data_IF_301653888789
#
_entry.id   IF_301653888789
#
_cell.length_a   1.000
_cell.length_b   1.000
_cell.length_c   1.000
_cell.angle_alpha   90.00
_cell.angle_beta   90.00
_cell.angle_gamma   90.00
#
_symmetry.space_group_name_H-M   'P 1'
#
loop_
_entity.id
_entity.type
_entity.pdbx_description
1 polymer ?
#
# COMPACT_ATOMS: atom_id res chain seq x y z
N UNK A 1 -47.46 24.55 49.45
CA UNK A 1 -47.60 23.41 49.39
C UNK A 1 -47.58 22.72 47.78
N UNK A 2 -46.67 21.87 47.27
CA UNK A 2 -46.05 20.76 47.94
C UNK A 2 -45.07 20.94 46.44
N UNK A 3 -43.75 20.54 46.36
CA UNK A 3 -42.46 19.75 46.80
C UNK A 3 -42.47 18.26 46.05
N UNK A 4 -41.73 18.04 45.97
CA UNK A 4 -41.04 16.29 45.55
C UNK A 4 -41.63 15.88 43.85
N UNK A 5 -40.48 16.00 43.11
CA UNK A 5 -38.97 15.02 43.45
C UNK A 5 -39.88 13.47 42.86
N UNK A 6 -38.78 12.85 42.15
CA UNK A 6 -38.47 11.37 42.38
C UNK A 6 -39.06 10.17 41.34
N UNK A 7 -38.70 9.61 40.71
CA UNK A 7 -38.06 8.34 40.39
C UNK A 7 -38.23 7.86 38.90
N UNK A 8 -37.14 7.68 38.37
CA UNK A 8 -36.67 6.64 37.32
C UNK A 8 -37.01 5.66 37.34
N UNK A 9 -37.73 4.85 36.56
CA UNK A 9 -38.07 3.03 36.63
C UNK A 9 -38.13 3.00 34.42
N UNK A 10 -36.46 2.47 35.10
CA UNK A 10 -36.16 1.76 33.76
C UNK A 10 -37.22 0.41 33.77
N UNK A 11 -37.72 0.42 32.08
CA UNK A 11 -38.43 -1.09 31.74
C UNK A 11 -37.39 -1.95 31.65
N UNK A 12 -37.35 -3.26 32.97
CA UNK A 12 -36.91 -4.58 32.71
C UNK A 12 -36.92 -4.88 32.02
N UNK A 13 -36.37 -5.83 31.36
CA UNK A 13 -35.83 -6.84 29.76
C UNK A 13 -36.30 -8.30 30.68
N UNK A 14 -37.29 -8.49 29.72
CA UNK A 14 -38.16 -9.68 30.12
C UNK A 14 -37.31 -10.95 29.34
N UNK A 15 -36.40 -11.37 29.79
CA UNK A 15 -36.50 -13.06 29.14
C UNK A 15 -37.37 -13.28 28.71
N UNK A 16 -37.36 -14.38 27.90
CA UNK A 16 -37.77 -15.85 27.54
C UNK A 16 -36.92 -17.03 27.09
N UNK A 17 -37.19 -17.78 27.98
CA UNK A 17 -37.01 -19.67 28.11
C UNK A 17 -36.53 -20.05 27.28
N UNK A 18 -35.53 -20.87 27.37
CA UNK A 18 -34.84 -21.79 27.07
C UNK A 18 -35.12 -23.09 26.98
N UNK A 19 -35.02 -23.53 25.50
CA UNK A 19 -34.93 -25.35 25.94
C UNK A 19 -34.61 -25.75 24.11
N UNK A 20 -33.95 -26.94 23.79
CA UNK A 20 -32.63 -27.21 24.34
C UNK A 20 -32.36 -28.01 22.95
N UNK A 21 -31.04 -27.80 22.96
CA UNK A 21 -29.72 -28.69 22.59
C UNK A 21 -29.96 -29.51 21.02
N UNK A 22 -29.58 -28.95 20.00
CA UNK A 22 -28.79 -30.01 18.87
C UNK A 22 -27.66 -29.36 18.27
N UNK A 23 -26.60 -30.61 18.85
CA UNK A 23 -25.47 -29.96 18.27
C UNK A 23 -25.47 -30.10 16.71
N UNK A 24 -24.97 -28.76 15.87
CA UNK A 24 -24.62 -28.72 14.61
C UNK A 24 -23.37 -27.97 14.50
N UNK A 25 -22.27 -28.62 14.51
CA UNK A 25 -20.86 -28.34 14.51
C UNK A 25 -21.17 -27.62 13.12
N UNK A 26 -21.09 -27.08 13.47
CA UNK A 26 -20.40 -25.45 12.18
C UNK A 26 -18.89 -25.43 12.19
N UNK A 27 -18.73 -25.80 11.28
CA UNK A 27 -17.06 -25.57 10.78
C UNK A 27 -17.13 -23.75 10.80
N UNK A 28 -15.76 -23.65 11.67
CA UNK A 28 -15.30 -22.35 11.99
C UNK A 28 -14.53 -21.39 11.12
N UNK A 29 -15.70 -21.32 10.18
CA UNK A 29 -15.49 -20.12 9.29
C UNK A 29 -13.91 -19.14 9.54
N UNK A 30 -12.76 -19.24 9.03
CA UNK A 30 -11.57 -18.46 9.33
C UNK A 30 -11.94 -17.05 8.92
N UNK A 31 -12.46 -16.01 9.55
CA UNK A 31 -12.59 -14.52 9.26
C UNK A 31 -11.13 -14.34 8.78
N UNK A 32 -11.39 -13.30 7.64
CA UNK A 32 -9.56 -13.26 6.93
C UNK A 32 -9.05 -12.03 8.03
N UNK A 33 -8.22 -12.56 8.23
CA UNK A 33 -7.01 -12.41 9.66
C UNK A 33 -6.98 -10.71 9.05
N UNK A 34 -7.78 -9.76 9.71
CA UNK A 34 -7.13 -8.41 9.72
C UNK A 34 -5.56 -7.81 9.47
N UNK A 35 -5.17 -7.48 8.31
CA UNK A 35 -3.80 -7.44 8.47
C UNK A 35 -3.42 -7.00 9.72
N UNK A 36 -2.27 -7.69 10.35
CA UNK A 36 -1.73 -7.40 12.15
C UNK A 36 -1.54 -5.81 11.13
N UNK A 37 -1.54 -5.07 12.45
CA UNK A 37 -1.32 -3.72 12.94
C UNK A 37 0.48 -3.64 12.56
N UNK A 38 1.04 -4.14 11.53
CA UNK A 38 2.22 -3.72 11.00
C UNK A 38 2.14 -2.40 11.10
N UNK A 39 2.78 -1.90 11.96
CA UNK A 39 2.95 -0.24 12.64
C UNK A 39 3.48 0.42 10.87
N UNK A 40 3.40 2.01 10.83
CA UNK A 40 3.77 2.28 9.43
C UNK A 40 5.18 1.73 8.67
N UNK A 41 4.82 0.83 8.03
CA UNK A 41 6.03 0.62 7.40
C UNK A 41 7.20 1.30 7.14
N UNK A 42 8.31 1.54 7.64
CA UNK A 42 9.59 2.28 7.85
C UNK A 42 10.11 2.28 6.55
N UNK A 43 10.41 3.21 6.33
CA UNK A 43 11.58 3.55 4.80
C UNK A 43 12.65 3.28 4.65
N UNK A 44 13.30 2.12 4.44
CA UNK A 44 14.40 1.67 4.05
C UNK A 44 15.41 2.78 3.99
N UNK A 45 15.08 4.06 3.23
CA UNK A 45 16.00 4.97 3.49
C UNK A 45 15.09 5.84 4.35
N UNK A 46 15.85 6.47 5.20
CA UNK A 46 15.54 7.95 6.19
C UNK A 46 15.35 8.98 5.24
N UNK A 47 13.81 9.68 5.20
CA UNK A 47 13.84 10.96 4.82
C UNK A 47 13.67 12.14 5.77
N UNK A 48 15.07 12.59 6.22
CA UNK A 48 15.09 13.39 7.20
C UNK A 48 15.58 14.52 6.39
N UNK A 49 14.23 15.73 7.10
CA UNK A 49 14.94 16.85 6.48
C UNK A 49 16.57 17.37 6.23
N UNK A 50 17.33 17.49 7.31
CA UNK A 50 18.69 17.79 7.60
C UNK A 50 19.58 16.75 6.54
N UNK A 51 19.27 15.61 6.70
CA UNK A 51 20.27 14.80 5.88
C UNK A 51 20.17 14.94 4.60
N UNK A 52 18.77 15.87 3.59
CA UNK A 52 18.33 15.72 2.43
C UNK A 52 19.22 17.23 2.24
N UNK A 53 19.03 18.31 3.26
CA UNK A 53 19.82 19.50 2.44
C UNK A 53 21.76 19.10 2.96
N UNK A 54 21.66 18.72 3.29
CA UNK A 54 23.51 18.21 3.76
C UNK A 54 23.82 17.29 2.46
N UNK A 55 23.04 16.51 2.12
CA UNK A 55 23.34 15.83 0.42
C UNK A 55 22.67 16.72 -0.58
N UNK A 56 22.17 17.63 -0.34
CA UNK A 56 21.77 18.75 -1.96
C UNK A 56 23.21 19.45 -1.44
N UNK A 57 23.42 19.87 -0.19
CA UNK A 57 24.74 20.89 -0.77
C UNK A 57 26.07 20.32 -1.54
N UNK A 58 26.53 18.93 -0.66
CA UNK A 58 27.65 17.87 -1.39
C UNK A 58 27.26 17.88 -2.49
N UNK A 59 25.73 17.54 -2.81
CA UNK A 59 25.44 17.14 -4.41
C UNK A 59 26.35 18.36 -5.06
N UNK A 60 26.10 19.76 -4.58
CA UNK A 60 25.80 20.64 -5.41
C UNK A 60 27.91 21.52 -5.43
N UNK A 61 28.07 20.80 -4.39
CA UNK A 61 29.77 21.22 -4.52
C UNK A 61 30.38 20.23 -5.32
N UNK A 62 29.76 19.00 -5.43
CA UNK A 62 30.37 18.65 -6.34
C UNK A 62 30.08 19.20 -8.16
N UNK A 63 29.37 19.59 -8.27
CA UNK A 63 28.54 19.71 -9.89
C UNK A 63 28.97 21.02 -9.68
N UNK A 64 29.45 22.23 -9.26
CA UNK A 64 30.08 23.45 -9.56
C UNK A 64 31.47 23.23 -9.34
N UNK A 65 31.96 21.90 -8.29
CA UNK A 65 33.48 21.24 -9.14
C UNK A 65 33.44 20.99 -10.58
N UNK A 66 32.76 20.06 -11.00
CA UNK A 66 32.62 19.56 -12.16
C UNK A 66 32.36 20.24 -13.98
N UNK A 67 31.73 21.48 -12.82
CA UNK A 67 30.81 22.08 -14.22
C UNK A 67 30.98 23.58 -14.20
N UNK A 68 31.46 24.33 -15.16
CA UNK A 68 31.37 25.40 -15.29
C UNK A 68 30.08 26.25 -15.69
N UNK A 69 29.09 25.16 -16.26
CA UNK A 69 27.76 25.80 -17.47
C UNK A 69 27.12 24.60 -17.32
N UNK A 70 25.56 25.17 -16.79
CA UNK A 70 24.24 24.34 -16.70
C UNK A 70 23.50 24.91 -17.49
N UNK A 71 23.92 25.94 -18.72
CA UNK A 71 23.01 25.94 -19.50
C UNK A 71 22.19 24.35 -20.54
N UNK A 72 23.23 23.35 -20.75
CA UNK A 72 23.09 22.13 -21.88
C UNK A 72 23.21 21.29 -20.90
N UNK A 73 22.06 20.17 -21.17
CA UNK A 73 22.24 19.02 -20.32
C UNK A 73 23.53 17.92 -20.28
N UNK A 74 23.62 18.47 -21.60
CA UNK A 74 24.62 17.13 -22.52
C UNK A 74 25.91 17.83 -22.00
N UNK A 75 26.42 19.02 -21.42
CA UNK A 75 27.40 19.26 -21.12
C UNK A 75 27.67 18.98 -19.30
N UNK A 76 26.24 18.59 -18.77
CA UNK A 76 26.68 18.35 -17.27
C UNK A 76 27.65 17.24 -17.08
N UNK A 77 28.31 16.77 -16.96
CA UNK A 77 28.72 16.00 -16.19
C UNK A 77 28.62 15.41 -14.76
N UNK A 78 27.98 14.34 -14.96
CA UNK A 78 27.08 13.49 -13.91
C UNK A 78 27.79 12.45 -13.19
N UNK A 79 29.45 12.41 -13.52
CA UNK A 79 30.27 11.91 -12.52
C UNK A 79 29.75 11.83 -10.66
N UNK A 80 29.53 10.84 -10.10
CA UNK A 80 29.14 10.95 -9.14
C UNK A 80 30.31 10.11 -7.87
N UNK A 81 30.98 10.66 -7.35
CA UNK A 81 32.07 10.28 -6.76
C UNK A 81 31.61 9.46 -5.78
N UNK A 82 32.58 8.38 -5.23
CA UNK A 82 31.88 7.33 -4.00
C UNK A 82 31.92 7.90 -2.92
N UNK A 83 32.63 8.99 -2.77
CA UNK A 83 32.79 9.45 -1.24
C UNK A 83 31.05 10.09 -1.18
N UNK A 84 30.31 10.48 -1.82
CA UNK A 84 29.03 11.20 -1.84
C UNK A 84 28.39 9.70 -1.59
N UNK A 85 28.88 8.55 -1.96
CA UNK A 85 27.69 7.63 -1.63
C UNK A 85 28.00 6.91 0.03
N UNK A 86 28.94 7.67 0.81
CA UNK A 86 29.39 7.57 1.80
C UNK A 86 29.25 8.38 2.70
N UNK A 87 28.53 9.02 2.52
CA UNK A 87 28.05 10.45 3.26
C UNK A 87 27.43 10.13 4.37
N UNK A 88 26.71 9.12 5.59
CA UNK A 88 25.94 8.51 6.24
C UNK A 88 26.07 7.46 6.85
N UNK A 89 26.88 6.77 6.72
CA UNK A 89 27.40 5.33 6.93
C UNK A 89 26.98 4.76 8.43
N UNK A 90 25.79 4.70 8.59
CA UNK A 90 26.29 3.33 10.30
C UNK A 90 27.05 1.98 9.16
N UNK A 91 27.69 1.38 9.51
CA UNK A 91 28.17 -0.25 8.82
C UNK A 91 26.53 -0.98 9.25
N UNK A 92 26.35 -1.41 7.91
CA UNK A 92 25.10 -2.43 7.88
C UNK A 92 25.70 -3.30 6.90
N UNK A 93 25.70 -4.56 7.21
CA UNK A 93 26.42 -5.77 6.52
C UNK A 93 25.25 -6.05 5.37
N UNK A 94 23.84 -5.09 5.41
CA UNK A 94 22.91 -5.93 4.32
C UNK A 94 22.79 -5.24 3.16
N UNK A 95 23.96 -5.79 2.38
CA UNK A 95 24.24 -5.62 0.90
C UNK A 95 23.00 -4.72 0.05
N UNK A 96 21.82 -5.16 0.18
CA UNK A 96 20.41 -4.67 0.13
C UNK A 96 19.88 -3.23 0.07
N UNK A 97 20.26 -2.95 1.48
CA UNK A 97 19.93 -1.78 2.34
C UNK A 97 21.15 -0.56 1.60
N UNK A 98 22.41 -1.04 1.48
CA UNK A 98 23.30 -0.72 0.78
C UNK A 98 23.02 0.10 -0.21
N UNK A 99 22.34 -0.68 -1.11
CA UNK A 99 21.94 -0.14 -2.81
C UNK A 99 20.66 0.18 -2.82
N UNK A 100 19.83 -0.18 -2.11
CA UNK A 100 18.31 1.16 -1.67
C UNK A 100 18.70 2.18 -1.54
N UNK A 101 19.90 2.69 -0.59
CA UNK A 101 21.06 3.90 -0.36
C UNK A 101 21.41 4.42 -1.49
N UNK A 102 22.00 3.48 -2.21
CA UNK A 102 22.85 4.64 -3.41
C UNK A 102 21.86 5.02 -4.62
N UNK A 103 21.26 4.13 -4.68
CA UNK A 103 19.90 4.73 -5.26
C UNK A 103 19.28 5.54 -5.07
N UNK A 104 18.60 6.36 -3.56
CA UNK A 104 18.51 7.14 -3.07
C UNK A 104 19.34 8.15 -3.10
N UNK A 105 20.31 8.51 -3.15
CA UNK A 105 21.37 9.47 -3.13
C UNK A 105 21.88 9.82 -4.83
N UNK A 106 21.23 8.27 -5.46
CA UNK A 106 21.69 8.83 -6.65
C UNK A 106 19.85 9.71 -7.50
N UNK A 107 19.07 9.43 -6.68
CA UNK A 107 18.22 10.02 -7.04
C UNK A 107 17.88 11.22 -6.81
N UNK A 108 18.63 11.70 -5.61
CA UNK A 108 18.76 13.32 -5.03
C UNK A 108 19.85 14.29 -6.02
N UNK A 109 21.09 13.45 -6.23
CA UNK A 109 21.97 14.00 -7.19
C UNK A 109 21.48 14.49 -8.57
N UNK A 110 20.42 13.43 -9.20
CA UNK A 110 19.96 13.79 -10.74
C UNK A 110 18.93 14.63 -10.38
N UNK A 111 18.14 14.78 -9.35
CA UNK A 111 17.15 16.11 -9.31
C UNK A 111 18.04 17.47 -8.81
N UNK A 112 18.99 17.42 -8.08
CA UNK A 112 20.32 18.92 -8.42
C UNK A 112 19.74 19.06 -9.43
N UNK A 113 20.98 18.23 -10.33
CA UNK A 113 21.35 18.40 -11.75
C UNK A 113 20.29 18.74 -12.21
N UNK A 114 19.11 17.98 -12.68
CA UNK A 114 17.46 18.94 -13.03
C UNK A 114 17.53 20.25 -12.64
N UNK A 115 17.37 20.44 -11.53
CA UNK A 115 16.77 21.44 -10.84
C UNK A 115 18.15 22.82 -11.71
N UNK A 116 19.16 22.48 -11.25
CA UNK A 116 20.06 23.45 -12.09
C UNK A 116 19.91 23.14 -13.51
N UNK A 117 20.25 22.38 -14.71
CA UNK A 117 19.78 22.92 -15.93
C UNK A 117 18.43 23.78 -15.78
N UNK A 118 17.59 23.31 -15.00
CA UNK A 118 15.91 23.99 -14.98
C UNK A 118 15.97 25.62 -15.01
N UNK A 119 16.84 26.10 -13.84
CA UNK A 119 17.18 27.55 -13.43
C UNK A 119 18.05 27.74 -14.84
N UNK A 120 19.01 27.42 -14.82
CA UNK A 120 20.12 27.63 -15.62
C UNK A 120 19.67 27.44 -17.47
N UNK A 121 18.72 27.13 -18.16
CA UNK A 121 18.10 26.74 -18.89
C UNK A 121 17.32 28.38 -19.66
N UNK A 122 17.70 29.00 -20.88
CA UNK A 122 16.73 29.59 -21.28
C UNK A 122 15.33 29.53 -21.55
N UNK A 123 14.74 27.89 -22.19
CA UNK A 123 14.16 26.99 -22.76
C UNK A 123 13.11 26.49 -21.83
N UNK A 124 12.24 27.43 -21.04
CA UNK A 124 11.17 26.49 -20.26
C UNK A 124 10.96 25.50 -20.85
N UNK A 125 10.65 24.38 -20.20
CA UNK A 125 10.11 23.14 -20.82
C UNK A 125 8.62 23.68 -20.96
N UNK A 126 8.30 24.15 -21.89
CA UNK A 126 6.56 23.91 -22.07
C UNK A 126 6.39 22.41 -22.41
N UNK A 127 6.29 21.63 -20.96
CA UNK A 127 5.65 20.65 -20.77
C UNK A 127 4.46 20.23 -21.67
N UNK A 128 4.85 19.54 -22.43
CA UNK A 128 3.61 18.99 -23.78
C UNK A 128 2.86 18.40 -23.07
N UNK A 129 2.12 18.21 -22.15
CA UNK A 129 1.15 17.84 -21.16
C UNK A 129 0.44 16.94 -22.52
N UNK A 130 0.24 15.44 -22.53
CA UNK A 130 -0.64 14.71 -23.57
C UNK A 130 -1.80 15.88 -23.41
N UNK A 131 -2.28 15.83 -24.94
CA UNK A 131 -3.39 16.25 -25.18
C UNK A 131 -4.67 16.20 -24.30
N UNK A 132 -5.24 14.81 -23.63
CA UNK A 132 -6.33 14.55 -22.65
C UNK A 132 -5.88 15.04 -21.81
N UNK A 133 -5.01 15.64 -20.89
CA UNK A 133 -4.20 15.91 -19.74
C UNK A 133 -4.73 17.72 -19.88
N UNK A 134 -5.67 18.01 -19.07
CA UNK A 134 -5.47 19.94 -19.42
C UNK A 134 -4.32 20.32 -18.41
N UNK A 135 -3.72 21.11 -19.12
CA UNK A 135 -2.32 22.02 -18.49
C UNK A 135 -3.04 22.45 -17.24
N UNK A 136 -2.79 21.88 -16.30
CA UNK A 136 -2.17 22.92 -15.39
C UNK A 136 -1.09 23.79 -15.63
N UNK A 137 -1.73 25.15 -15.50
CA UNK A 137 -0.36 26.22 -15.67
C UNK A 137 -0.23 26.26 -14.67
N UNK A 138 1.28 25.27 -14.10
CA UNK A 138 1.64 25.66 -12.91
C UNK A 138 2.04 26.97 -13.42
N UNK A 139 1.74 28.53 -13.11
CA UNK A 139 2.04 29.43 -13.08
C UNK A 139 3.67 29.49 -13.51
N UNK A 140 3.89 30.27 -14.54
CA UNK A 140 5.24 30.59 -15.18
C UNK A 140 5.85 31.53 -13.99
N UNK A 141 5.59 31.55 -12.77
CA UNK A 141 6.33 32.22 -12.06
C UNK A 141 7.41 31.71 -10.94
N UNK A 142 7.21 30.41 -10.81
CA UNK A 142 7.99 29.71 -9.64
C UNK A 142 9.36 29.24 -9.93
N UNK A 143 9.59 29.90 -11.35
CA UNK A 143 11.24 29.14 -11.98
C UNK A 143 12.26 30.68 -12.74
N UNK A 144 10.79 31.61 -12.61
CA UNK A 144 11.84 32.75 -13.28
C UNK A 144 11.59 33.85 -12.58
N UNK A 145 11.28 33.34 -11.17
CA UNK A 145 12.41 34.64 -10.34
C UNK A 145 13.66 34.44 -10.12
N UNK A 146 13.99 35.25 -10.65
CA UNK A 146 15.67 35.49 -10.89
C UNK A 146 16.97 34.26 -11.78
N UNK A 147 17.64 34.58 -12.46
CA UNK A 147 19.23 34.05 -12.33
C UNK A 147 19.57 33.95 -11.29
N UNK A 148 19.62 33.10 -10.42
CA UNK A 148 20.56 33.13 -9.53
C UNK A 148 21.73 33.99 -9.66
N UNK A 149 22.18 34.89 -8.67
CA UNK A 149 23.18 35.89 -8.96
C UNK A 149 24.77 35.05 -8.04
N UNK A 150 23.98 34.12 -7.12
CA UNK A 150 25.38 33.67 -6.66
C UNK A 150 25.31 32.25 -6.63
N UNK A 151 26.00 31.00 -5.97
CA UNK A 151 26.25 29.99 -5.63
C UNK A 151 24.82 29.57 -5.01
N UNK A 152 25.42 29.84 -3.62
CA UNK A 152 24.55 29.66 -2.69
C UNK A 152 23.32 30.31 -2.51
N UNK A 153 22.49 31.14 -3.04
CA UNK A 153 21.28 31.81 -3.84
C UNK A 153 20.60 30.42 -4.73
N UNK A 154 21.41 29.72 -5.37
CA UNK A 154 21.07 28.65 -6.29
C UNK A 154 20.76 27.37 -5.48
N UNK A 155 21.80 27.63 -4.68
CA UNK A 155 21.93 26.39 -3.52
C UNK A 155 20.68 26.20 -2.60
N UNK A 156 20.49 27.34 -2.11
CA UNK A 156 18.86 28.07 -1.25
C UNK A 156 17.73 27.46 -1.94
N UNK A 157 17.74 27.55 -3.29
CA UNK A 157 16.44 27.48 -3.89
C UNK A 157 16.43 26.09 -4.38
N UNK A 158 17.58 25.10 -5.03
CA UNK A 158 17.46 23.85 -5.19
C UNK A 158 16.79 23.10 -3.88
N UNK A 159 17.36 23.31 -2.79
CA UNK A 159 17.29 22.79 -1.18
C UNK A 159 15.86 22.76 -0.65
N UNK A 160 15.77 24.32 -1.34
CA UNK A 160 14.34 24.11 -0.71
C UNK A 160 13.02 23.48 -1.69
N UNK A 161 13.49 23.06 -2.83
CA UNK A 161 12.60 22.59 -3.93
C UNK A 161 12.42 21.26 -4.10
N UNK A 162 13.65 20.66 -3.35
CA UNK A 162 13.57 18.90 -3.53
C UNK A 162 12.87 18.61 -2.00
N UNK A 163 13.19 19.23 -0.90
CA UNK A 163 12.66 19.55 -0.22
C UNK A 163 10.87 19.51 -0.28
N UNK A 164 10.58 20.66 -1.31
CA UNK A 164 9.08 20.34 -1.53
C UNK A 164 8.65 18.88 -2.67
N UNK A 165 9.49 18.58 -3.48
CA UNK A 165 9.25 17.76 -4.19
C UNK A 165 8.95 16.19 -3.13
N UNK A 166 9.92 16.06 -2.51
CA UNK A 166 9.89 15.38 -1.37
C UNK A 166 8.87 15.51 -0.10
N UNK A 167 8.08 16.47 -0.46
CA UNK A 167 7.12 16.81 0.81
C UNK A 167 7.52 16.76 2.07
N UNK A 168 8.76 17.32 2.41
CA UNK A 168 9.37 17.30 3.71
C UNK A 168 9.38 19.15 4.44
N UNK A 169 9.00 19.84 3.30
CA UNK A 169 8.69 21.12 4.30
C UNK A 169 7.41 20.91 4.92
N UNK A 170 6.82 21.68 5.51
CA UNK A 170 5.91 21.72 6.74
C UNK A 170 4.81 22.29 5.32
N UNK A 171 3.72 21.52 4.54
CA UNK A 171 2.78 21.69 4.09
C UNK A 171 2.26 22.40 4.73
N UNK A 172 2.13 23.96 4.47
CA UNK A 172 1.19 25.17 4.39
C UNK A 172 0.06 24.48 3.90
N UNK A 173 -0.72 23.30 4.84
CA UNK A 173 -2.60 23.04 4.54
C UNK A 173 -2.77 24.40 4.01
N UNK A 174 -3.06 25.08 3.46
CA UNK A 174 -4.14 26.34 3.07
C UNK A 174 -4.90 25.01 2.55
N UNK A 175 -6.00 25.08 4.33
CA UNK A 175 -7.03 24.45 4.20
C UNK A 175 -8.13 24.71 3.05
N UNK A 176 -7.45 25.22 1.58
CA UNK A 176 -8.65 25.91 0.79
C UNK A 176 -9.02 24.82 -0.51
N UNK A 177 -8.15 24.18 -0.45
CA UNK A 177 -8.52 22.80 -1.27
C UNK A 177 -9.58 21.46 -1.33
N UNK A 178 -10.18 21.13 -0.05
CA UNK A 178 -11.09 20.60 0.71
C UNK A 178 -12.40 22.04 1.16
N UNK A 179 -12.21 22.97 1.37
CA UNK A 179 -13.10 23.93 1.44
C UNK A 179 -13.50 23.98 -0.32
N UNK A 180 -14.00 22.48 -0.56
CA UNK A 180 -15.03 22.55 -1.70
C UNK A 180 -15.56 23.75 -1.45
N UNK A 181 -15.75 25.15 -2.69
CA UNK A 181 -16.90 25.87 -2.31
C UNK A 181 -18.68 25.25 -2.46
N UNK A 182 -18.88 25.90 -1.48
CA UNK A 182 -20.50 25.42 -0.53
C UNK A 182 -21.67 25.41 -1.93
N UNK A 183 -21.78 25.50 -2.49
CA UNK A 183 -22.68 25.63 -4.41
C UNK A 183 -22.12 24.50 -5.27
N UNK A 184 -21.53 23.27 -4.84
CA UNK A 184 -21.35 22.18 -5.13
C UNK A 184 -21.45 20.99 -4.66
N UNK A 185 -22.57 20.83 -3.85
CA UNK A 185 -22.52 19.79 -2.68
C UNK A 185 -24.14 18.57 -3.69
N UNK A 186 -24.19 19.03 -4.63
CA UNK A 186 -25.21 18.56 -5.80
C UNK A 186 -24.23 17.45 -6.80
N UNK A 187 -23.11 17.71 -6.98
CA UNK A 187 -22.00 16.67 -7.72
C UNK A 187 -21.56 16.12 -6.80
N UNK A 188 -21.55 16.10 -5.75
CA UNK A 188 -20.86 15.38 -4.91
C UNK A 188 -21.58 14.63 -4.36
N UNK A 189 -23.35 14.38 -4.11
CA UNK A 189 -24.51 13.75 -3.59
C UNK A 189 -24.07 12.54 -4.99
N UNK A 190 -24.35 13.32 -6.08
CA UNK A 190 -24.80 12.15 -7.56
C UNK A 190 -22.96 10.92 -7.93
N UNK A 191 -21.94 11.96 -7.61
CA UNK A 191 -20.49 11.12 -7.20
C UNK A 191 -20.57 9.62 -6.22
N UNK A 192 -21.20 9.83 -5.29
CA UNK A 192 -21.17 9.19 -3.70
C UNK A 192 -22.43 8.14 -4.40
N UNK A 193 -23.44 8.46 -5.13
CA UNK A 193 -24.49 7.97 -5.68
C UNK A 193 -23.98 6.80 -7.21
N UNK A 194 -23.43 7.37 -7.71
CA UNK A 194 -22.79 6.71 -8.51
C UNK A 194 -21.56 5.83 -8.35
N UNK A 195 -20.91 6.10 -7.06
CA UNK A 195 -20.06 5.42 -6.17
C UNK A 195 -20.65 4.09 -5.82
N UNK A 196 -21.47 4.13 -5.15
CA UNK A 196 -22.56 3.11 -4.17
C UNK A 196 -22.75 2.46 -5.35
N UNK A 197 -23.41 3.06 -6.12
CA UNK A 197 -23.96 1.68 -7.51
C UNK A 197 -23.19 1.44 -8.08
N UNK A 198 -21.80 1.82 -8.61
CA UNK A 198 -21.08 1.00 -9.37
C UNK A 198 -20.28 0.11 -8.09
N UNK A 199 -20.34 0.06 -6.55
CA UNK A 199 -19.72 -0.79 -5.92
C UNK A 199 -20.91 -1.69 -5.72
N UNK A 200 -22.21 -1.60 -5.40
CA UNK A 200 -22.93 -2.58 -5.31
C UNK A 200 -23.31 -3.46 -6.60
N UNK A 201 -23.17 -2.74 -7.56
CA UNK A 201 -23.08 -3.26 -9.42
C UNK A 201 -21.66 -4.68 -9.36
N UNK A 202 -20.75 -4.36 -8.72
CA UNK A 202 -19.31 -4.98 -8.38
C UNK A 202 -19.46 -5.93 -7.55
N UNK A 203 -19.68 -5.71 -6.19
CA UNK A 203 -19.85 -6.69 -5.23
C UNK A 203 -20.37 -8.03 -4.98
N UNK A 204 -21.54 -8.00 -5.99
CA UNK A 204 -21.82 -9.42 -6.06
C UNK A 204 -20.75 -10.20 -7.12
N UNK A 205 -19.75 -10.03 -7.74
CA UNK A 205 -18.69 -10.46 -8.47
C UNK A 205 -17.63 -10.73 -7.83
N UNK A 206 -17.59 -9.84 -6.85
CA UNK A 206 -16.07 -9.97 -6.15
C UNK A 206 -15.69 -11.10 -5.36
N UNK A 207 -16.70 -11.92 -4.81
CA UNK A 207 -16.67 -13.53 -4.60
C UNK A 207 -17.77 -14.55 -5.00
N UNK A 208 -17.14 -15.27 -5.70
CA UNK A 208 -17.71 -16.42 -6.17
C UNK A 208 -17.29 -17.78 -5.27
N UNK A 209 -17.96 -18.34 -4.35
CA UNK A 209 -18.19 -19.52 -4.09
C UNK A 209 -18.58 -20.29 -4.53
N UNK A 210 -19.25 -20.43 -6.09
CA UNK A 210 -19.82 -21.44 -6.76
C UNK A 210 -18.97 -22.28 -7.07
N UNK A 211 -17.64 -22.54 -7.23
CA UNK A 211 -16.58 -23.00 -7.63
C UNK A 211 -15.67 -23.71 -6.57
N UNK A 212 -15.29 -23.14 -5.39
CA UNK A 212 -15.06 -23.93 -3.94
C UNK A 212 -16.16 -24.68 -3.46
N UNK A 213 -17.33 -24.42 -3.43
CA UNK A 213 -18.28 -24.78 -2.75
C UNK A 213 -18.38 -26.39 -3.41
N UNK A 214 -18.75 -26.29 -4.84
CA UNK A 214 -18.53 -27.46 -5.77
C UNK A 214 -17.31 -28.72 -5.45
N UNK A 215 -16.37 -27.85 -5.14
CA UNK A 215 -14.98 -28.70 -4.91
C UNK A 215 -15.38 -28.84 -3.86
N UNK A 216 -15.39 -28.53 -2.76
CA UNK A 216 -15.88 -28.82 -1.07
C UNK A 216 -16.60 -30.25 -1.39
N UNK A 217 -17.97 -30.21 -1.86
CA UNK A 217 -18.66 -31.31 -2.05
C UNK A 217 -18.58 -32.05 -2.76
N UNK A 218 -17.44 -31.99 -3.88
CA UNK A 218 -17.07 -33.22 -4.61
C UNK A 218 -15.77 -34.07 -4.00
N UNK A 219 -15.03 -33.26 -2.96
CA UNK A 219 -14.34 -34.26 -2.23
C UNK A 219 -14.25 -35.15 -1.11
N UNK A 220 -16.20 -33.58 -0.16
CA UNK A 220 -16.33 -34.96 0.53
C UNK A 220 -17.23 -36.01 -0.44
N UNK A 221 -17.86 -36.38 -0.82
CA UNK A 221 -18.27 -37.00 -1.51
C UNK A 221 -17.38 -38.17 -2.23
N UNK A 222 -16.21 -37.86 -2.69
CA UNK A 222 -15.33 -38.72 -2.67
C UNK A 222 -14.63 -39.78 -1.30
N UNK A 223 -14.36 -38.73 -0.50
CA UNK A 223 -14.25 -39.44 0.56
C UNK A 223 -15.04 -40.66 1.41
N UNK A 224 -16.65 -39.87 1.21
CA UNK A 224 -17.40 -40.94 1.91
C UNK A 224 -17.63 -42.41 1.19
N UNK A 225 -17.70 -42.03 -0.55
CA UNK A 225 -17.64 -43.46 -1.39
C UNK A 225 -15.99 -44.47 -1.38
N UNK A 226 -14.78 -43.31 -0.81
CA UNK A 226 -13.94 -43.94 -0.56
C UNK A 226 -14.33 -45.61 1.53
N UNK A 227 -14.63 -44.36 1.84
CA UNK A 227 -15.04 -45.34 3.16
C UNK A 227 -16.26 -46.49 3.01
N UNK A 228 -16.52 -46.18 2.19
CA UNK A 228 -18.09 -47.23 2.01
C UNK A 228 -17.45 -48.44 1.36
N UNK A 229 -16.55 -47.65 -0.17
CA UNK A 229 -15.65 -49.07 -0.64
C UNK A 229 -14.71 -49.93 0.27
N UNK A 230 -14.29 -49.46 1.41
CA UNK A 230 -13.26 -50.16 1.97
C UNK A 230 -13.90 -50.54 3.36
N UNK A 231 -15.20 -49.95 3.68
CA UNK A 231 -15.97 -50.64 4.51
C UNK A 231 -16.44 -52.42 3.97
N UNK A 232 -17.29 -52.03 2.59
CA UNK A 232 -17.61 -53.32 1.84
C UNK A 232 -16.50 -54.24 1.64
N UNK A 233 -15.25 -54.25 0.98
CA UNK A 233 -13.82 -54.53 1.23
C UNK A 233 -13.64 -55.43 2.06
N UNK A 234 -13.76 -54.83 3.35
CA UNK A 234 -13.75 -55.14 4.71
C UNK A 234 -14.56 -56.54 5.25
N UNK A 235 -15.81 -56.13 4.66
CA UNK A 235 -17.05 -57.32 5.18
C UNK A 235 -16.76 -58.34 4.10
N UNK A 236 -16.58 -58.29 3.09
CA UNK A 236 -16.55 -59.42 1.79
C UNK A 236 -14.85 -59.76 2.49
N UNK A 237 -13.93 -60.04 2.28
CA UNK A 237 -13.10 -60.08 3.27
C UNK A 237 -12.77 -60.98 4.63
N UNK A 238 -14.08 -60.27 5.43
CA UNK A 238 -13.95 -61.33 6.75
C UNK A 238 -15.37 -62.22 6.38
N UNK A 239 -16.48 -62.11 5.45
CA UNK A 239 -17.12 -63.08 5.09
C UNK A 239 -16.57 -64.20 4.38
N UNK A 240 -15.45 -63.92 3.52
CA UNK A 240 -14.74 -64.75 2.31
C UNK A 240 -13.79 -65.77 3.86
N UNK A 241 -12.92 -65.05 4.52
CA UNK A 241 -12.37 -66.00 6.29
C UNK A 241 -12.92 -66.95 6.68
N UNK A 242 -14.15 -66.12 7.29
CA UNK A 242 -15.09 -67.09 7.90
C UNK A 242 -15.60 -68.43 7.33
N UNK A 243 -16.22 -68.35 5.57
CA UNK A 243 -16.25 -69.30 4.89
C UNK A 243 -15.42 -70.13 4.86
N UNK A 244 -13.85 -69.37 4.66
CA UNK A 244 -12.55 -70.80 3.97
C UNK A 244 -12.54 -71.22 5.64
N UNK A 245 -12.28 -70.47 6.75
CA UNK A 245 -12.35 -71.36 8.02
C UNK A 245 -13.62 -72.47 8.77
N UNK A 246 -14.56 -72.25 8.01
CA UNK A 246 -15.81 -73.31 8.17
C UNK A 246 -15.33 -74.23 7.35
N UNK A 247 -15.35 -74.15 6.33
CA UNK A 247 -14.65 -75.06 5.21
C UNK A 247 -13.52 -76.13 5.10
N UNK A 248 -12.15 -75.09 5.99
CA UNK A 248 -11.16 -76.30 6.52
C UNK A 248 -11.51 -77.25 8.12
N UNK A 249 -12.37 -76.63 8.37
CA UNK A 249 -12.82 -77.23 9.60
C UNK A 249 -14.24 -78.67 9.62
N UNK A 250 -14.90 -78.22 8.45
CA UNK A 250 -15.57 -79.55 8.05
C UNK A 250 -14.63 -80.61 7.30
N UNK A 251 -13.61 -80.37 7.03
CA UNK A 251 -12.71 -81.23 6.09
C UNK A 251 -11.65 -82.34 6.71
N UNK A 252 -11.71 -82.40 8.42
CA UNK A 252 -11.09 -82.60 9.13
C UNK A 252 -11.66 -83.45 10.17
N UNK A 253 -12.33 -84.52 9.58
CA UNK A 253 -12.51 -85.62 10.05
C UNK A 253 -12.38 -86.46 10.02
#
# INVERSE_FOLDING_TARGET
>A
DESREIIQRKPTKKEPATDPEGETTTPEIEHPIRPVNEGPIQPVVSHTREQVIKLCHEAITILYNQNNDFSNRSLINQTIPDSYYNFDQPDTDNENIRRSRHAYYRMIFDLCVELLYEMFSSNFRTAKYPEWQKTKLMPKRFYRLQKPNNRDEAESFIQRKILEILNLTPRQITYSKWRISLGRRHDTEQFENVLDEELRRMEPQWIDYDDDALRIKFDIAEHIFDQLLQETLTDCFHIINQRLVLSSNSTGL
#
